data_IF_090703853150
#
_entry.id   IF_090703853150
#
_cell.length_a   1.000
_cell.length_b   1.000
_cell.length_c   1.000
_cell.angle_alpha   90.00
_cell.angle_beta   90.00
_cell.angle_gamma   90.00
#
_symmetry.space_group_name_H-M   'P 1'
#
loop_
_entity.id
_entity.type
_entity.pdbx_description
1 polymer ?
#
# COMPACT_ATOMS: atom_id res chain seq x y z
N UNK A 1 6.22 3.86 38.69
CA UNK A 1 5.17 3.45 37.80
C UNK A 1 4.09 4.63 37.27
N UNK A 2 3.31 4.81 38.93
CA UNK A 2 2.24 5.97 38.28
C UNK A 2 2.40 6.79 37.61
N UNK A 3 3.69 7.71 37.45
CA UNK A 3 4.29 8.87 36.96
C UNK A 3 4.32 8.40 35.28
N UNK A 4 4.69 7.42 35.43
CA UNK A 4 4.78 7.10 33.58
C UNK A 4 3.48 6.75 32.82
N UNK A 5 3.01 6.19 33.67
CA UNK A 5 1.27 6.53 32.58
C UNK A 5 0.95 7.48 32.91
N UNK A 6 1.03 8.43 33.76
CA UNK A 6 0.04 9.94 33.60
C UNK A 6 0.64 10.30 32.73
N UNK A 7 1.94 10.60 32.87
CA UNK A 7 2.78 10.57 31.55
C UNK A 7 2.48 10.37 30.18
N UNK A 8 2.23 8.95 29.64
CA UNK A 8 1.63 8.19 28.81
C UNK A 8 0.29 8.70 28.14
N UNK A 9 -0.69 8.98 29.27
CA UNK A 9 -1.88 9.35 28.80
C UNK A 9 -2.12 10.60 28.64
N UNK A 10 -1.01 11.84 29.39
CA UNK A 10 -0.78 13.23 28.72
C UNK A 10 0.10 13.39 27.71
N UNK A 11 -0.10 12.16 26.54
CA UNK A 11 1.02 12.48 25.45
C UNK A 11 0.21 12.20 24.57
N UNK A 12 -0.17 13.77 24.42
CA UNK A 12 -0.82 13.93 22.82
C UNK A 12 0.23 14.32 21.41
N UNK A 13 1.22 13.26 21.75
CA UNK A 13 1.98 13.33 20.19
C UNK A 13 1.48 12.39 19.59
N UNK A 14 0.14 13.15 19.20
CA UNK A 14 -0.50 12.29 17.78
C UNK A 14 0.35 13.51 17.26
N UNK A 15 0.58 13.34 16.21
CA UNK A 15 1.54 13.92 14.89
C UNK A 15 -0.28 14.48 14.25
N UNK A 16 0.00 15.48 13.65
CA UNK A 16 -0.80 16.38 13.36
C UNK A 16 -1.50 15.70 12.08
N UNK A 17 -2.76 15.77 12.14
CA UNK A 17 -3.31 15.56 10.43
C UNK A 17 -2.90 15.82 9.62
N UNK A 18 -1.65 16.77 9.17
CA UNK A 18 -1.35 17.07 8.11
C UNK A 18 -0.24 16.33 7.99
N UNK A 19 0.53 15.58 8.98
CA UNK A 19 2.01 14.62 8.87
C UNK A 19 1.30 13.27 8.56
N UNK A 20 0.17 12.58 9.03
CA UNK A 20 -0.53 11.38 8.36
C UNK A 20 -0.96 11.58 6.86
N UNK A 21 -1.66 13.06 6.49
CA UNK A 21 -1.52 13.09 5.54
C UNK A 21 -0.76 13.20 4.30
N UNK A 22 0.57 13.54 4.59
CA UNK A 22 1.89 13.56 3.98
C UNK A 22 2.52 11.90 4.05
N UNK A 23 2.18 11.45 5.22
CA UNK A 23 2.84 10.06 5.27
C UNK A 23 1.75 8.74 4.27
N UNK A 24 0.15 9.05 4.35
CA UNK A 24 -0.54 8.80 3.52
C UNK A 24 -0.43 9.20 1.98
N UNK A 25 -0.25 10.38 1.92
CA UNK A 25 0.57 10.64 0.24
C UNK A 25 1.91 9.87 -0.35
N UNK A 26 3.12 9.69 0.36
CA UNK A 26 3.73 8.85 -0.07
C UNK A 26 3.75 7.46 0.01
N UNK A 27 2.66 6.87 0.52
CA UNK A 27 2.57 5.56 0.50
C UNK A 27 2.10 5.51 -0.94
N UNK A 28 0.94 6.18 -1.11
CA UNK A 28 0.16 5.72 -1.87
C UNK A 28 1.03 6.34 -3.33
N UNK A 29 2.04 6.88 -2.94
CA UNK A 29 3.07 7.05 -4.41
C UNK A 29 3.62 5.92 -4.87
N UNK A 30 4.21 5.49 -3.14
CA UNK A 30 4.85 3.78 -3.50
C UNK A 30 3.96 2.96 -4.43
N UNK A 31 2.94 2.99 -3.76
CA UNK A 31 2.01 2.02 -3.83
C UNK A 31 1.76 1.71 -5.53
N UNK A 32 1.28 3.28 -6.20
CA UNK A 32 1.38 3.23 -7.59
C UNK A 32 2.57 2.65 -8.87
N UNK A 33 3.66 2.61 -7.85
CA UNK A 33 4.51 2.33 -8.11
C UNK A 33 4.78 0.89 -8.70
N UNK A 34 4.82 0.55 -7.44
CA UNK A 34 4.44 -0.97 -7.59
C UNK A 34 3.46 -1.81 -8.46
N UNK A 35 2.10 -1.17 -8.10
CA UNK A 35 1.57 -1.65 -9.18
C UNK A 35 1.74 -1.44 -10.28
N UNK A 36 2.32 -0.04 -10.96
CA UNK A 36 2.76 -0.70 -12.35
C UNK A 36 1.82 0.10 -12.69
N UNK A 37 1.69 -0.39 -14.52
CA UNK A 37 0.90 -0.31 -15.40
C UNK A 37 0.76 -1.80 -16.18
N UNK A 38 0.02 -1.49 -17.01
CA UNK A 38 -0.87 -3.07 -17.85
C UNK A 38 0.61 -3.22 -18.72
N UNK A 39 1.87 -3.05 -18.79
CA UNK A 39 3.01 -2.94 -19.56
C UNK A 39 4.36 -3.38 -18.11
N UNK A 40 4.06 -3.28 -17.17
CA UNK A 40 5.13 -3.41 -16.27
C UNK A 40 4.57 -3.81 -14.72
N UNK A 41 5.00 -4.15 -13.97
CA UNK A 41 4.92 -4.33 -12.36
C UNK A 41 3.69 -5.38 -11.88
N UNK A 42 2.51 -5.52 -10.72
CA UNK A 42 1.74 -6.25 -10.34
C UNK A 42 0.20 -6.71 -11.33
N UNK A 43 0.07 -5.21 -12.21
CA UNK A 43 -0.80 -5.82 -13.13
C UNK A 43 -0.63 -6.01 -14.37
N UNK A 44 0.87 -5.87 -15.05
CA UNK A 44 0.88 -6.81 -16.17
C UNK A 44 1.42 -8.09 -15.72
N UNK A 45 2.05 -8.58 -14.69
CA UNK A 45 1.72 -10.12 -13.87
C UNK A 45 0.25 -10.19 -14.28
N UNK A 46 -0.73 -10.10 -13.42
CA UNK A 46 -2.07 -10.57 -13.14
C UNK A 46 -2.46 -10.52 -14.57
N UNK A 47 -2.54 -9.54 -15.72
CA UNK A 47 -2.79 -9.52 -17.38
C UNK A 47 -2.12 -11.07 -17.79
N UNK A 48 -0.86 -11.08 -18.01
CA UNK A 48 -0.36 -12.25 -18.30
C UNK A 48 -0.96 -13.55 -17.68
N UNK A 49 -0.60 -13.44 -16.36
CA UNK A 49 -1.38 -14.96 -15.82
C UNK A 49 -2.72 -14.88 -16.33
N UNK A 50 -3.46 -14.42 -16.77
CA UNK A 50 -5.02 -14.44 -16.94
C UNK A 50 -4.55 -15.14 -18.72
N UNK A 51 -4.26 -14.32 -19.39
CA UNK A 51 -3.97 -14.75 -20.89
C UNK A 51 -3.49 -16.07 -21.03
N UNK A 52 -2.73 -16.50 -19.88
CA UNK A 52 -1.80 -18.03 -20.03
C UNK A 52 -3.25 -18.85 -19.38
N UNK A 53 -4.31 -18.58 -18.65
CA UNK A 53 -5.00 -19.29 -18.79
C UNK A 53 -5.96 -20.10 -19.94
N UNK A 54 -6.10 -18.66 -20.34
CA UNK A 54 -7.07 -18.46 -21.28
C UNK A 54 -6.54 -19.08 -22.86
N UNK A 55 -5.50 -19.26 -22.76
CA UNK A 55 -4.67 -19.29 -24.07
C UNK A 55 -4.98 -21.63 -23.21
N UNK A 56 -4.88 -22.17 -22.24
CA UNK A 56 -4.54 -23.14 -21.85
C UNK A 56 -5.59 -23.66 -21.93
N UNK A 57 -6.88 -23.07 -21.77
CA UNK A 57 -8.47 -23.44 -22.15
C UNK A 57 -8.31 -23.27 -23.74
N UNK A 58 -7.89 -22.70 -24.61
CA UNK A 58 -8.21 -22.33 -25.90
C UNK A 58 -7.74 -23.89 -26.40
N UNK A 59 -6.66 -24.06 -25.85
CA UNK A 59 -5.17 -25.09 -26.63
C UNK A 59 -6.09 -26.88 -26.05
N UNK A 60 -6.96 -27.07 -25.48
CA UNK A 60 -7.54 -27.52 -24.63
C UNK A 60 -8.82 -28.49 -25.77
#
# INVERSE_FOLDING_TARGET
MLTILKRFLADQQGVTAIEYGVMGGVLASVLVLIMGNQDSGFIATLFTLYDNILIAIQSA
#
